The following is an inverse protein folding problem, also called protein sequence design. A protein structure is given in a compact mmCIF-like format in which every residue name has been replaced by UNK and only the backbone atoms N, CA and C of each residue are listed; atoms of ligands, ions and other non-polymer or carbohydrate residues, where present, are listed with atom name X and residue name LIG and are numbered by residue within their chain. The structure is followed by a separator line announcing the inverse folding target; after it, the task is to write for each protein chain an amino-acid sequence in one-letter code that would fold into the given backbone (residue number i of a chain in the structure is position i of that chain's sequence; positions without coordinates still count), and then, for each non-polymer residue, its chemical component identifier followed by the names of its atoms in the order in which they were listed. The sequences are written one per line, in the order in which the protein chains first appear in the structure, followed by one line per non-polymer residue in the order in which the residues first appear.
data_IF_749587500913
#
_entry.id   IF_749587500913
#
_cell.length_a   1.000
_cell.length_b   1.000
_cell.length_c   1.000
_cell.angle_alpha   90.00
_cell.angle_beta   90.00
_cell.angle_gamma   90.00
#
_symmetry.space_group_name_H-M   'P 1'
#
loop_
_entity.id
_entity.type
_entity.pdbx_description
1 polymer ?
#
# COMPACT_ATOMS: atom_id res chain seq x y z
N UNK A 1 1.67 10.04 24.99
CA UNK A 1 1.05 10.03 23.37
C UNK A 1 1.28 8.79 22.48
N UNK A 2 0.21 8.13 21.76
CA UNK A 2 0.24 7.38 21.46
C UNK A 2 0.49 7.87 19.72
N UNK A 3 1.51 6.89 18.87
CA UNK A 3 1.77 8.02 17.37
C UNK A 3 1.07 7.69 16.53
N UNK A 4 0.88 8.33 15.55
CA UNK A 4 -0.16 8.53 14.51
C UNK A 4 -0.39 6.73 14.12
N UNK A 5 0.86 6.39 13.88
CA UNK A 5 0.87 5.30 13.06
C UNK A 5 0.11 3.59 14.12
N UNK A 6 0.51 4.34 15.15
CA UNK A 6 -0.29 3.31 16.43
C UNK A 6 -1.74 3.54 16.34
N UNK A 7 -2.33 5.02 16.40
CA UNK A 7 -3.56 5.28 16.05
C UNK A 7 -4.17 4.87 15.22
N UNK A 8 -3.46 4.74 14.02
CA UNK A 8 -4.16 4.55 13.00
C UNK A 8 -4.44 2.95 12.62
N UNK A 9 -3.09 1.87 13.65
CA UNK A 9 -3.74 0.53 13.53
C UNK A 9 -4.89 0.38 14.91
N UNK A 10 -4.95 1.05 15.55
CA UNK A 10 -5.58 0.59 16.69
C UNK A 10 -7.37 1.39 16.34
N UNK A 11 -7.37 2.21 15.11
CA UNK A 11 -8.70 2.55 14.16
C UNK A 11 -9.13 1.18 13.76
N UNK A 12 -8.32 0.74 12.90
CA UNK A 12 -8.42 -0.72 11.61
C UNK A 12 -8.58 -1.78 12.76
N UNK A 13 -8.16 -1.94 13.79
CA UNK A 13 -8.20 -3.09 14.79
C UNK A 13 -9.82 -2.78 15.12
N UNK A 14 -10.28 -1.65 15.62
CA UNK A 14 -11.82 -1.32 15.98
C UNK A 14 -12.83 -1.22 14.96
N UNK A 15 -12.23 -1.36 13.76
CA UNK A 15 -13.45 -2.03 12.45
C UNK A 15 -12.92 -3.27 12.19
N UNK A 16 -12.22 -4.56 12.74
CA UNK A 16 -12.75 -6.01 12.31
C UNK A 16 -11.32 -6.16 11.50
N UNK A 17 -10.28 -5.33 11.48
CA UNK A 17 -9.48 -5.86 10.62
C UNK A 17 -7.89 -6.89 11.88
N UNK A 18 -7.76 -7.87 11.15
CA UNK A 18 -6.27 -8.11 11.86
C UNK A 18 -5.36 -7.43 11.45
N UNK A 19 -4.62 -6.83 12.78
CA UNK A 19 -3.02 -6.24 13.05
C UNK A 19 -2.36 -7.05 13.70
N UNK A 20 -1.33 -7.56 13.13
CA UNK A 20 -0.52 -8.63 13.93
C UNK A 20 0.71 -7.09 14.45
N UNK A 21 0.80 -6.38 15.32
CA UNK A 21 1.95 -5.44 15.69
C UNK A 21 3.05 -6.64 15.43
N UNK A 22 4.39 -5.40 15.10
CA UNK A 22 5.99 -5.88 15.17
C UNK A 22 6.84 -5.73 16.80
N UNK A 23 6.89 -6.94 17.10
CA UNK A 23 8.02 -6.47 18.45
C UNK A 23 9.03 -6.37 18.50
N UNK A 24 9.59 -4.79 19.08
CA UNK A 24 10.39 -4.29 18.76
C UNK A 24 11.67 -4.68 19.22
N UNK A 25 12.21 -5.52 17.94
CA UNK A 25 13.24 -6.03 17.70
C UNK A 25 14.29 -5.12 16.35
N UNK A 26 14.66 -4.57 16.88
CA UNK A 26 15.86 -3.89 15.98
C UNK A 26 15.25 -3.05 14.47
N UNK A 27 15.53 -2.10 14.51
CA UNK A 27 15.39 -1.04 13.36
C UNK A 27 15.98 -2.03 11.98
N UNK A 28 14.80 -2.04 11.17
CA UNK A 28 15.09 -2.65 9.87
C UNK A 28 15.90 -2.16 8.68
N UNK A 29 16.66 -2.49 7.91
CA UNK A 29 17.29 -2.13 6.95
C UNK A 29 16.49 -1.34 5.96
N UNK A 30 17.07 0.05 5.22
CA UNK A 30 16.49 0.89 4.33
C UNK A 30 15.35 0.47 4.12
N UNK A 31 13.98 0.85 4.17
CA UNK A 31 12.59 0.40 3.83
C UNK A 31 12.14 1.26 2.83
N UNK A 32 11.68 0.44 1.69
CA UNK A 32 10.85 1.37 0.55
C UNK A 32 10.42 2.95 1.15
N UNK A 33 10.40 3.93 0.47
CA UNK A 33 9.55 5.27 0.69
C UNK A 33 10.14 5.71 2.45
N UNK A 34 11.17 5.44 2.67
CA UNK A 34 12.04 6.25 4.04
C UNK A 34 12.06 7.30 3.87
N UNK A 35 11.99 8.09 2.93
CA UNK A 35 12.36 9.72 2.54
C UNK A 35 10.09 10.23 3.01
N UNK A 36 9.25 9.64 3.12
CA UNK A 36 8.05 9.75 3.46
C UNK A 36 7.51 8.95 4.85
N UNK A 37 8.32 8.50 5.79
CA UNK A 37 7.97 7.84 6.85
C UNK A 37 7.00 5.94 6.68
N UNK A 38 7.43 5.75 5.56
CA UNK A 38 6.66 4.53 5.35
C UNK A 38 7.56 3.42 5.73
N UNK A 39 8.74 3.63 5.99
CA UNK A 39 9.29 2.90 6.44
C UNK A 39 9.12 2.29 8.41
N UNK A 40 9.08 3.52 8.99
CA UNK A 40 8.90 3.59 10.22
C UNK A 40 7.18 2.91 10.41
N UNK A 41 6.40 3.22 8.99
CA UNK A 41 4.95 2.74 9.39
C UNK A 41 5.05 0.87 9.18
N UNK A 42 6.02 0.80 8.57
CA UNK A 42 6.43 -0.97 7.90
C UNK A 42 6.99 -1.24 9.37
N UNK A 43 7.84 -0.33 9.81
CA UNK A 43 8.43 -1.34 11.34
C UNK A 43 7.04 -1.89 12.16
N UNK A 44 5.82 -0.92 12.23
CA UNK A 44 4.94 -1.35 13.31
C UNK A 44 3.82 -2.74 13.30
N UNK A 45 3.87 -3.31 11.99
CA UNK A 45 2.86 -4.19 11.71
C UNK A 45 3.97 -5.70 11.07
N UNK A 46 3.79 -6.80 10.87
CA UNK A 46 3.78 -8.06 10.12
C UNK A 46 2.91 -8.06 9.63
N UNK A 47 1.48 -8.54 9.85
CA UNK A 47 0.03 -8.15 9.03
C UNK A 47 -0.52 -7.31 9.40
N UNK A 48 -1.31 -6.89 7.96
CA UNK A 48 -2.33 -5.72 8.26
C UNK A 48 -3.19 -6.19 7.46
N UNK A 49 -4.57 -6.76 7.31
CA UNK A 49 -5.69 -7.44 6.44
C UNK A 49 -7.17 -7.28 7.10
N UNK A 50 -8.06 -7.06 6.62
CA UNK A 50 -9.25 -6.87 6.76
C UNK A 50 -10.04 -8.52 6.75
N UNK A 51 -11.17 -8.55 7.67
CA UNK A 51 -11.35 -10.02 8.08
C UNK A 51 -11.57 -10.92 6.88
N UNK A 52 -12.08 -10.29 5.55
CA UNK A 52 -12.01 -11.06 4.13
C UNK A 52 -10.63 -11.85 3.28
N UNK A 53 -9.51 -11.25 4.17
CA UNK A 53 -8.10 -11.18 3.87
C UNK A 53 -8.62 -10.42 1.70
N UNK A 54 -9.14 -9.74 1.87
CA UNK A 54 -9.66 -8.96 0.64
C UNK A 54 -8.87 -8.23 0.22
N UNK A 55 -8.04 -7.61 1.62
CA UNK A 55 -7.87 -5.69 1.29
C UNK A 55 -6.38 -5.75 2.41
N UNK A 56 -5.31 -5.54 2.18
CA UNK A 56 -4.25 -5.29 3.04
C UNK A 56 -3.30 -4.32 2.89
N UNK A 57 -2.84 -4.01 3.49
CA UNK A 57 -0.81 -2.97 3.67
C UNK A 57 -0.35 -3.83 3.48
N UNK A 58 0.78 -3.64 2.55
CA UNK A 58 1.99 -4.48 2.35
C UNK A 58 2.79 -4.28 3.00
N UNK A 59 3.30 -5.91 3.83
CA UNK A 59 4.59 -5.73 5.19
C UNK A 59 5.69 -5.25 4.67
N UNK A 60 6.61 -5.25 5.29
CA UNK A 60 8.08 -5.14 5.08
C UNK A 60 8.34 -7.02 4.05
N UNK A 61 7.93 -8.07 5.04
CA UNK A 61 7.82 -9.44 4.06
C UNK A 61 7.62 -9.13 2.54
N UNK A 62 6.12 -8.82 2.67
CA UNK A 62 5.76 -8.48 1.45
C UNK A 62 6.79 -8.01 -0.08
N UNK A 63 7.29 -6.57 0.44
CA UNK A 63 8.18 -6.19 -0.30
C UNK A 63 9.35 -7.01 -0.81
N UNK A 64 9.72 -7.57 0.26
CA UNK A 64 11.30 -8.35 -0.04
C UNK A 64 10.83 -9.69 -0.45
N UNK A 65 9.59 -9.67 -0.87
CA UNK A 65 8.83 -11.11 -1.56
C UNK A 65 9.55 -12.23 -0.85
N UNK A 66 9.62 -12.22 0.62
CA UNK A 66 9.66 -13.31 1.43
C UNK A 66 8.35 -13.44 2.32
N UNK A 67 7.80 -13.15 2.54
CA UNK A 67 5.90 -13.47 2.18
C UNK A 67 5.35 -14.41 1.65
N UNK A 68 4.88 -15.28 2.38
CA UNK A 68 3.89 -16.09 1.43
C UNK A 68 2.65 -15.67 1.35
N UNK A 69 2.46 -14.83 0.36
CA UNK A 69 1.59 -14.16 -0.34
C UNK A 69 0.58 -14.92 -1.52
N UNK A 70 -0.08 -14.97 -1.63
CA UNK A 70 -1.07 -15.44 -2.55
C UNK A 70 -1.61 -14.35 -3.91
N UNK A 71 -0.97 -13.13 -3.39
CA UNK A 71 -0.90 -12.21 -4.55
C UNK A 71 -0.02 -10.73 -4.29
N UNK A 72 1.27 -11.14 -4.72
CA UNK A 72 2.76 -10.14 -4.63
C UNK A 72 2.14 -8.98 -4.82
N UNK A 73 2.66 -8.19 -4.53
CA UNK A 73 2.31 -6.89 -5.00
C UNK A 73 3.07 -6.44 -6.56
N UNK A 74 3.83 -7.13 -6.92
CA UNK A 74 4.19 -7.12 -8.21
C UNK A 74 3.11 -7.61 -9.06
N UNK A 75 2.49 -8.54 -8.73
CA UNK A 75 1.22 -8.97 -9.95
C UNK A 75 0.45 -8.32 -10.96
N UNK A 76 0.34 -6.57 -9.59
CA UNK A 76 -0.61 -5.80 -10.32
C UNK A 76 -0.09 -5.48 -11.58
N UNK A 77 1.81 -5.41 -11.42
CA UNK A 77 2.40 -4.88 -12.68
C UNK A 77 2.26 -5.86 -13.64
N UNK A 78 2.77 -7.54 -13.37
CA UNK A 78 2.65 -8.16 -13.90
C UNK A 78 1.37 -8.07 -15.24
N UNK A 79 0.15 -8.03 -14.69
CA UNK A 79 -0.87 -7.99 -15.42
C UNK A 79 -0.93 -6.60 -16.21
N UNK A 80 -0.79 -5.30 -15.84
CA UNK A 80 -0.09 -4.09 -17.00
C UNK A 80 0.76 -4.76 -18.35
N UNK A 81 1.68 -5.59 -17.57
CA UNK A 81 3.17 -6.08 -18.37
C UNK A 81 2.65 -7.20 -19.53
N UNK A 82 1.46 -7.88 -19.08
CA UNK A 82 0.80 -8.69 -20.17
C UNK A 82 -0.11 -8.19 -20.85
N UNK A 83 -0.95 -6.94 -20.23
CA UNK A 83 -2.22 -6.34 -21.44
C UNK A 83 -1.43 -5.16 -22.84
N UNK A 84 0.07 -5.00 -22.55
CA UNK A 84 0.80 -4.20 -22.98
C UNK A 84 1.08 -4.43 -24.80
N UNK A 85 0.63 -3.70 -25.14
CA UNK A 85 0.36 -4.14 -26.83
C UNK A 85 1.48 -3.95 -27.40
N UNK A 86 2.94 -3.22 -27.23
CA UNK A 86 4.04 -3.12 -27.90
C UNK A 86 5.25 -2.95 -26.45
N UNK A 87 6.21 -2.54 -26.56
CA UNK A 87 7.41 -2.41 -25.99
C UNK A 87 7.30 -1.18 -26.05
N UNK A 88 6.80 0.06 -26.04
CA UNK A 88 6.76 1.11 -25.90
C UNK A 88 5.99 1.22 -24.13
N UNK A 89 4.89 0.33 -24.50
CA UNK A 89 3.54 0.14 -23.19
C UNK A 89 4.51 -0.61 -22.07
N UNK A 90 4.84 -1.54 -22.73
CA UNK A 90 5.78 -1.94 -21.69
C UNK A 90 6.57 -1.55 -20.66
N UNK A 91 7.35 -0.65 -21.50
CA UNK A 91 8.79 0.30 -20.81
C UNK A 91 7.55 1.70 -20.07
N UNK A 92 6.64 1.92 -20.64
CA UNK A 92 6.12 2.71 -19.60
C UNK A 92 5.12 2.36 -18.55
N UNK A 93 5.05 1.05 -18.61
CA UNK A 93 4.59 0.27 -17.09
C UNK A 93 5.76 0.18 -16.45
N UNK A 94 6.56 -0.21 -16.87
CA UNK A 94 8.22 -0.65 -15.66
C UNK A 94 8.22 0.92 -15.23
N UNK A 95 8.42 2.00 -16.27
CA UNK A 95 8.75 3.38 -15.59
C UNK A 95 7.89 3.98 -14.35
N UNK A 96 6.45 3.61 -14.76
CA UNK A 96 5.18 3.80 -13.81
C UNK A 96 5.85 2.98 -12.35
N UNK A 97 5.83 1.87 -12.24
CA UNK A 97 5.95 1.15 -11.02
C UNK A 97 7.92 1.31 -10.59
N UNK A 98 8.57 1.73 -11.29
CA UNK A 98 9.42 2.41 -10.57
C UNK A 98 9.14 3.40 -10.05
N UNK A 99 8.29 4.41 -10.20
CA UNK A 99 8.02 5.42 -9.45
C UNK A 99 7.39 5.45 -7.96
N UNK A 100 6.46 3.99 -8.08
CA UNK A 100 5.26 3.85 -7.28
C UNK A 100 5.83 3.09 -6.74
N UNK A 101 5.83 3.39 -5.32
CA UNK A 101 6.20 2.29 -4.21
C UNK A 101 4.61 1.49 -3.83
N UNK A 102 3.96 0.43 -4.22
CA UNK A 102 2.49 -0.53 -3.82
C UNK A 102 2.54 0.16 -2.07
N UNK A 103 1.34 -0.05 -1.13
CA UNK A 103 1.24 0.30 0.22
C UNK A 103 0.06 -0.67 0.47
N UNK A 104 -0.59 -0.45 -0.27
CA UNK A 104 -2.12 -1.27 -0.44
C UNK A 104 -2.92 -1.79 -1.51
N UNK A 105 -3.35 -3.09 -1.18
CA UNK A 105 -4.38 -3.86 -2.28
C UNK A 105 -5.29 -4.29 -1.90
N UNK A 106 -6.05 -4.72 -3.05
CA UNK A 106 -7.32 -5.07 -2.87
C UNK A 106 -7.92 -5.61 -4.02
N UNK A 107 -8.58 -6.98 -3.76
CA UNK A 107 -9.01 -7.90 -4.89
C UNK A 107 -10.30 -8.20 -4.00
N UNK A 108 -11.37 -7.58 -3.50
CA UNK A 108 -12.65 -7.35 -3.17
C UNK A 108 -13.35 -7.31 -4.23
N UNK A 109 -13.01 -6.48 -5.40
CA UNK A 109 -13.61 -6.88 -6.45
C UNK A 109 -12.72 -6.07 -7.84
N UNK A 110 -12.86 -5.41 -8.56
CA UNK A 110 -11.82 -4.88 -9.16
C UNK A 110 -10.44 -4.83 -8.84
N UNK A 111 -9.39 -5.04 -9.58
CA UNK A 111 -7.88 -5.03 -8.16
C UNK A 111 -7.64 -3.66 -8.41
N UNK A 112 -7.30 -3.22 -6.90
CA UNK A 112 -6.76 -1.94 -6.88
C UNK A 112 -5.98 -1.53 -6.13
N UNK A 113 -4.77 -1.07 -5.65
CA UNK A 113 -3.89 -0.50 -4.73
C UNK A 113 -3.63 1.10 -4.31
N UNK A 114 -3.28 1.30 -3.47
CA UNK A 114 -2.15 2.93 -3.17
C UNK A 114 -1.04 2.19 -3.18
N UNK A 115 -0.30 3.74 -3.65
CA UNK A 115 0.96 3.70 -3.84
C UNK A 115 1.56 5.16 -3.67
N UNK A 116 2.76 5.26 -3.13
CA UNK A 116 3.55 6.23 -2.91
C UNK A 116 4.71 6.74 -4.02
N UNK A 117 4.10 7.61 -4.64
CA UNK A 117 4.69 8.02 -5.66
C UNK A 117 6.55 8.91 -4.93
N UNK A 118 7.54 8.49 -5.67
CA UNK A 118 8.81 8.34 -5.21
C UNK A 118 9.40 9.64 -4.94
N UNK A 119 8.78 11.02 -6.28
CA UNK A 119 9.22 12.13 -6.17
C UNK A 119 8.49 12.95 -5.02
N UNK A 120 7.19 13.23 -5.34
CA UNK A 120 6.75 13.82 -3.89
C UNK A 120 6.42 13.25 -2.82
N UNK A 121 5.82 11.87 -2.60
CA UNK A 121 5.83 11.24 -1.65
C UNK A 121 4.11 11.41 -1.43
N UNK A 122 3.54 11.84 -2.27
CA UNK A 122 2.01 11.80 -2.58
C UNK A 122 1.04 10.64 -2.41
N UNK A 123 0.29 10.22 -2.20
CA UNK A 123 -0.16 9.05 -2.33
C UNK A 123 -0.98 8.92 -3.35
N UNK A 124 -1.33 8.03 -4.15
CA UNK A 124 -2.35 7.97 -5.39
C UNK A 124 -2.77 6.79 -5.31
N UNK A 125 -4.30 6.85 -6.27
CA UNK A 125 -4.78 5.07 -6.29
C UNK A 125 -4.85 5.02 -8.09
N UNK A 126 -4.39 3.64 -7.71
CA UNK A 126 -4.83 3.10 -9.55
C UNK A 126 -5.96 1.82 -8.98
N UNK A 127 -6.28 1.24 -10.31
CA UNK A 127 -7.31 0.72 -10.48
C UNK A 127 -7.96 -0.64 -11.37
N UNK A 128 -7.87 -1.06 -12.03
CA UNK A 128 -8.17 -2.43 -13.29
C UNK A 128 -8.95 -0.99 -13.97
N UNK A 129 -9.04 -1.56 -15.44
CA UNK A 129 -8.15 -2.29 -15.92
C UNK A 129 -7.06 -1.68 -16.61
N UNK A 130 -6.95 0.14 -15.99
CA UNK A 130 -5.60 0.97 -16.44
C UNK A 130 -5.30 1.17 -15.10
N UNK A 131 -4.27 0.69 -14.23
CA UNK A 131 -3.49 0.32 -13.14
C UNK A 131 -2.95 1.95 -12.97
N UNK A 132 -1.85 2.14 -14.09
CA UNK A 132 -1.01 3.37 -14.52
C UNK A 132 -2.11 5.01 -14.58
N UNK A 133 -3.17 4.58 -14.85
CA UNK A 133 -3.85 6.05 -14.54
C UNK A 133 -4.63 5.93 -13.28
N UNK A 134 -3.80 7.01 -12.33
CA UNK A 134 -3.75 7.15 -11.26
C UNK A 134 -4.22 8.41 -10.79
N UNK A 135 -5.36 8.59 -9.84
CA UNK A 135 -5.85 9.68 -9.23
C UNK A 135 -5.17 9.42 -7.77
N UNK A 136 -4.94 10.94 -7.57
CA UNK A 136 -4.12 11.74 -6.32
C UNK A 136 -5.68 11.57 -4.99
N UNK A 137 -5.14 10.75 -4.06
CA UNK A 137 -5.79 10.45 -2.66
C UNK A 137 -5.43 11.25 -1.66
N UNK A 138 -3.88 11.62 -1.46
CA UNK A 138 -3.64 12.49 -0.31
C UNK A 138 -2.34 13.17 -0.65
N UNK A 139 -2.04 14.14 -0.18
CA UNK A 139 -0.62 14.56 -0.04
C UNK A 139 0.44 13.93 0.45
N UNK A 140 0.53 13.07 1.10
CA UNK A 140 1.44 12.07 1.95
C UNK A 140 0.92 11.01 2.99
N UNK A 141 1.69 10.21 2.81
CA UNK A 141 1.08 8.87 4.05
C UNK A 141 0.23 9.41 5.07
N UNK A 142 1.02 11.04 5.66
CA UNK A 142 0.61 11.09 7.58
C UNK A 142 -0.85 11.43 7.31
N UNK A 143 -1.20 12.29 6.17
CA UNK A 143 -2.86 12.65 5.41
C UNK A 143 -3.47 11.77 5.34
N UNK A 144 -2.87 10.86 4.72
CA UNK A 144 -4.02 9.66 4.20
C UNK A 144 -4.53 9.08 5.48
N UNK A 145 -3.18 8.82 6.45
CA UNK A 145 -3.67 8.22 7.95
C UNK A 145 -4.49 8.98 8.77
N UNK A 146 -4.43 10.36 8.64
CA UNK A 146 -5.94 11.19 8.94
C UNK A 146 -7.10 11.10 8.27
N UNK A 147 -7.23 11.42 6.90
CA UNK A 147 -8.42 11.44 6.64
C UNK A 147 -9.10 9.46 6.53
N UNK A 148 -8.08 8.76 6.73
CA UNK A 148 -8.91 7.31 6.84
C UNK A 148 -9.47 7.30 8.63
N UNK A 149 -8.92 7.35 9.45
CA UNK A 149 -9.32 7.67 10.90
C UNK A 149 -10.79 8.60 11.07
N UNK A 150 -10.77 9.64 9.99
CA UNK A 150 -11.51 10.68 10.35
C UNK A 150 -12.73 10.42 9.30
N UNK A 151 -12.67 8.95 8.36
CA UNK A 151 -13.57 8.16 7.80
C UNK A 151 -13.80 9.54 6.79
N UNK A 152 -13.01 10.79 6.68
CA UNK A 152 -12.92 11.49 4.87
C UNK A 152 -12.19 11.16 3.74
N UNK A 153 -11.23 10.30 4.16
CA UNK A 153 -10.97 9.63 2.59
C UNK A 153 -11.30 7.78 2.66
N UNK A 154 -11.85 7.68 1.29
CA UNK A 154 -11.71 5.94 0.44
C UNK A 154 -12.57 4.97 1.66
N UNK A 155 -13.69 5.84 2.57
CA UNK A 155 -13.57 4.66 3.33
C UNK A 155 -14.17 3.37 2.98
N UNK A 156 -14.50 3.52 1.60
CA UNK A 156 -14.47 2.01 0.54
C UNK A 156 -13.36 0.88 0.99
N UNK A 157 -12.52 1.38 1.24
CA UNK A 157 -10.80 0.67 1.35
C UNK A 157 -10.61 -0.25 3.06
N UNK A 158 -11.65 1.29 3.89
CA UNK A 158 -11.54 0.40 5.16
C UNK A 158 -12.58 -0.92 5.67
N UNK A 159 -13.98 -0.79 4.35
CA UNK A 159 -15.03 -1.07 4.73
C UNK A 159 -14.71 -2.90 4.39
#
# INVERSE_FOLDING_TARGET
MTSQPQRFLDHLAAHGWTVLRTTPTSTPAAAPGEAYGYGAFLATFTELHNANQTRWFLSAADHACTADSAFPWHTLRDISLEAALDDAGRQAVLDFWQQHTPIYMSVAGDYEFLAIERDSGRIVHGIEPEFEDTRDVAPNLAGLFEDMIAGRAMAALLA
#
